data_IF_093892932664
#
_entry.id   IF_093892932664
#
_cell.length_a   1.000
_cell.length_b   1.000
_cell.length_c   1.000
_cell.angle_alpha   90.00
_cell.angle_beta   90.00
_cell.angle_gamma   90.00
#
_symmetry.space_group_name_H-M   'P 1'
#
loop_
_entity.id
_entity.type
_entity.pdbx_description
1 polymer ?
#
# COMPACT_ATOMS: atom_id res chain seq x y z
N UNK A 1 -19.17 -22.60 16.14
CA UNK A 1 -17.57 -23.11 16.04
C UNK A 1 -16.79 -22.13 15.43
N UNK A 2 -15.63 -21.35 16.24
CA UNK A 2 -15.19 -20.69 16.55
C UNK A 2 -13.81 -21.06 15.87
N UNK A 3 -13.29 -22.29 15.78
CA UNK A 3 -12.04 -22.98 15.09
C UNK A 3 -12.68 -23.32 13.90
N UNK A 4 -13.65 -23.49 13.36
CA UNK A 4 -13.64 -23.25 11.92
C UNK A 4 -13.66 -22.18 11.39
N UNK A 5 -13.75 -21.09 12.07
CA UNK A 5 -14.16 -19.69 11.42
C UNK A 5 -13.07 -19.12 11.33
N UNK A 6 -11.68 -19.53 11.81
CA UNK A 6 -10.42 -19.55 12.20
C UNK A 6 -9.55 -19.88 11.56
N UNK A 7 -10.06 -21.04 10.97
CA UNK A 7 -9.38 -22.45 9.98
C UNK A 7 -9.46 -21.46 8.85
N UNK A 8 -11.30 -21.35 8.19
CA UNK A 8 -11.05 -20.52 6.88
C UNK A 8 -10.98 -19.14 7.31
N UNK A 9 -10.50 -18.71 7.73
CA UNK A 9 -9.36 -17.22 7.93
C UNK A 9 -8.18 -17.97 7.04
N UNK A 10 -7.71 -18.74 7.93
CA UNK A 10 -6.65 -19.37 7.76
C UNK A 10 -5.98 -19.89 6.06
N UNK A 11 -7.06 -20.35 5.79
CA UNK A 11 -7.50 -20.75 4.45
C UNK A 11 -7.54 -19.53 3.57
N UNK A 12 -8.05 -18.41 3.68
CA UNK A 12 -7.93 -17.47 2.48
C UNK A 12 -6.80 -16.61 2.36
N UNK A 13 -6.17 -16.26 3.11
CA UNK A 13 -5.10 -15.28 2.74
C UNK A 13 -4.04 -16.40 2.12
N UNK A 14 -3.58 -17.73 2.50
CA UNK A 14 -3.04 -18.64 1.41
C UNK A 14 -3.17 -18.71 0.11
N UNK A 15 -4.32 -18.86 -0.04
CA UNK A 15 -5.11 -19.06 -1.76
C UNK A 15 -5.33 -17.60 -1.69
N UNK A 16 -5.35 -16.40 -1.42
CA UNK A 16 -5.87 -15.02 -2.21
C UNK A 16 -4.70 -15.14 -3.31
N UNK A 17 -3.52 -14.79 -2.98
CA UNK A 17 -2.75 -15.10 -4.21
C UNK A 17 -3.22 -15.84 -5.35
N UNK A 18 -3.65 -16.85 -5.26
CA UNK A 18 -3.94 -18.15 -6.52
C UNK A 18 -5.13 -17.43 -6.98
N UNK A 19 -6.10 -16.86 -5.97
CA UNK A 19 -7.46 -16.29 -7.13
C UNK A 19 -7.22 -15.39 -7.67
N UNK A 20 -6.56 -14.01 -6.84
CA UNK A 20 -5.79 -13.22 -7.62
C UNK A 20 -4.97 -13.48 -9.10
N UNK A 21 -4.08 -14.51 -9.51
CA UNK A 21 -3.46 -14.93 -10.29
C UNK A 21 -4.69 -15.54 -11.56
N UNK A 22 -5.92 -16.47 -10.99
CA UNK A 22 -6.72 -17.20 -11.71
C UNK A 22 -7.90 -15.77 -11.86
N UNK A 23 -7.97 -14.90 -11.43
CA UNK A 23 -9.15 -13.96 -11.89
C UNK A 23 -8.39 -12.95 -12.95
N UNK A 24 -6.81 -12.48 -12.22
CA UNK A 24 -6.54 -12.07 -13.41
C UNK A 24 -6.26 -12.31 -14.90
N UNK A 25 -6.59 -13.75 -15.10
CA UNK A 25 -6.38 -14.35 -16.58
C UNK A 25 -7.49 -14.83 -16.89
N UNK A 26 -8.32 -14.50 -16.11
CA UNK A 26 -9.80 -15.10 -16.91
C UNK A 26 -10.17 -13.53 -17.89
N UNK A 27 -10.48 -14.21 -19.13
CA UNK A 27 -11.14 -13.26 -20.01
C UNK A 27 -12.46 -12.58 -20.12
N UNK A 28 -13.25 -13.27 -18.86
CA UNK A 28 -14.96 -12.79 -18.73
C UNK A 28 -14.67 -11.99 -17.40
N UNK A 29 -13.62 -12.44 -16.64
CA UNK A 29 -13.48 -11.02 -15.38
C UNK A 29 -13.41 -10.00 -15.89
N UNK A 30 -14.09 -9.15 -15.92
CA UNK A 30 -14.42 -7.18 -16.33
C UNK A 30 -12.89 -6.76 -15.34
N UNK A 31 -12.27 -5.57 -15.79
CA UNK A 31 -11.57 -4.87 -14.50
C UNK A 31 -12.08 -4.53 -13.38
N UNK A 32 -13.63 -3.98 -13.65
CA UNK A 32 -14.54 -3.38 -12.46
C UNK A 32 -14.96 -4.78 -11.33
N UNK A 33 -15.22 -6.19 -12.16
CA UNK A 33 -15.45 -6.90 -11.61
C UNK A 33 -14.21 -7.89 -10.83
N UNK A 34 -12.67 -7.83 -11.09
CA UNK A 34 -11.56 -7.76 -10.41
C UNK A 34 -11.63 -7.11 -9.35
N UNK A 35 -11.75 -5.68 -9.55
CA UNK A 35 -12.16 -4.46 -8.53
C UNK A 35 -12.75 -4.84 -7.26
N UNK A 36 -13.65 -5.16 -7.34
CA UNK A 36 -14.98 -5.43 -6.23
C UNK A 36 -14.78 -6.65 -5.61
N UNK A 37 -14.70 -7.44 -6.43
CA UNK A 37 -13.93 -8.96 -5.94
C UNK A 37 -12.56 -8.75 -4.96
N UNK A 38 -11.59 -8.01 -5.62
CA UNK A 38 -10.55 -8.17 -4.85
C UNK A 38 -10.75 -7.18 -3.49
N UNK A 39 -11.69 -5.82 -3.13
CA UNK A 39 -11.80 -5.00 -2.49
C UNK A 39 -12.49 -5.64 -1.53
N UNK A 40 -13.36 -6.62 -1.87
CA UNK A 40 -14.10 -7.29 -1.04
C UNK A 40 -13.56 -8.38 0.00
N UNK A 41 -12.55 -8.79 -0.76
CA UNK A 41 -11.55 -10.01 -0.55
C UNK A 41 -10.75 -9.49 0.46
N UNK A 42 -10.33 -8.23 0.22
CA UNK A 42 -9.50 -7.73 1.48
C UNK A 42 -9.94 -6.75 2.74
N UNK A 43 -10.80 -6.78 2.69
CA UNK A 43 -11.56 -7.18 4.03
C UNK A 43 -11.80 -7.30 4.94
N UNK A 44 -11.49 -8.77 4.46
CA UNK A 44 -11.32 -9.71 5.73
C UNK A 44 -9.76 -9.66 6.25
N UNK A 45 -8.86 -9.13 5.64
CA UNK A 45 -7.39 -9.16 6.07
C UNK A 45 -7.75 -8.33 6.87
N UNK A 46 -7.59 -8.65 8.67
CA UNK A 46 -7.31 -7.88 9.69
C UNK A 46 -6.13 -8.02 10.68
N UNK A 47 -5.19 -8.98 10.00
CA UNK A 47 -4.07 -9.32 10.87
C UNK A 47 -2.50 -9.22 10.10
N UNK A 48 -1.93 -8.14 10.43
CA UNK A 48 -0.49 -7.62 9.82
C UNK A 48 0.33 -8.90 9.71
N UNK A 49 0.36 -9.89 10.04
CA UNK A 49 1.32 -10.81 9.21
C UNK A 49 0.61 -11.00 8.56
N UNK A 50 -0.67 -11.14 8.19
CA UNK A 50 -1.23 -11.99 7.27
C UNK A 50 -1.19 -10.96 5.72
N UNK A 51 -1.03 -9.46 6.22
CA UNK A 51 -0.49 -8.59 5.68
C UNK A 51 0.55 -8.13 4.54
N UNK A 52 1.40 -8.81 5.37
CA UNK A 52 3.33 -9.02 5.20
C UNK A 52 3.27 -9.92 4.17
N UNK A 53 2.69 -11.15 4.57
CA UNK A 53 2.82 -12.19 3.94
C UNK A 53 2.46 -11.88 2.39
N UNK A 54 1.05 -11.35 2.44
CA UNK A 54 0.37 -10.73 0.93
C UNK A 54 1.32 -9.96 0.26
N UNK A 55 1.86 -9.28 0.90
CA UNK A 55 3.03 -8.12 0.05
C UNK A 55 3.88 -8.70 -0.33
N UNK A 56 5.23 -9.65 0.14
CA UNK A 56 5.97 -10.90 -0.45
C UNK A 56 4.92 -11.45 -1.22
N UNK A 57 3.90 -11.82 -1.72
CA UNK A 57 3.59 -12.73 -2.24
C UNK A 57 3.49 -11.93 -3.71
N UNK A 58 2.71 -10.94 -3.87
CA UNK A 58 2.22 -9.93 -4.33
C UNK A 58 3.34 -9.49 -5.33
N UNK A 59 4.34 -9.19 -4.62
CA UNK A 59 5.64 -8.43 -5.24
C UNK A 59 6.16 -9.65 -6.24
N UNK A 60 6.19 -11.11 -5.42
CA UNK A 60 6.57 -11.90 -6.63
C UNK A 60 6.01 -12.03 -7.88
N UNK A 61 4.49 -11.87 -7.85
CA UNK A 61 3.45 -12.43 -8.64
C UNK A 61 3.55 -11.12 -9.80
N UNK A 62 3.97 -9.53 -9.35
CA UNK A 62 4.62 -8.68 -10.18
C UNK A 62 5.38 -9.29 -11.13
N UNK A 63 6.74 -9.52 -10.78
CA UNK A 63 8.23 -9.78 -11.30
C UNK A 63 7.75 -10.80 -12.14
N UNK A 64 6.67 -11.98 -12.06
CA UNK A 64 5.96 -12.87 -13.27
C UNK A 64 4.90 -12.65 -14.16
N UNK A 65 4.40 -11.41 -13.52
CA UNK A 65 3.85 -10.94 -14.61
C UNK A 65 4.64 -9.88 -16.15
N UNK A 66 5.83 -10.31 -16.03
CA UNK A 66 6.58 -9.51 -17.35
C UNK A 66 6.18 -10.08 -18.32
N UNK A 67 6.10 -9.06 -19.40
CA UNK A 67 5.25 -8.94 -20.45
C UNK A 67 3.91 -9.03 -20.34
N UNK A 68 2.86 -8.61 -19.27
CA UNK A 68 1.50 -8.51 -19.29
C UNK A 68 0.98 -7.56 -18.30
N UNK A 69 0.64 -6.54 -18.80
CA UNK A 69 0.10 -5.03 -18.58
C UNK A 69 -0.91 -5.60 -17.55
N UNK A 70 -1.32 -6.26 -18.59
CA UNK A 70 -3.11 -6.21 -17.16
C UNK A 70 -3.33 -7.07 -15.84
N UNK A 71 -2.03 -8.29 -16.14
CA UNK A 71 -1.84 -8.71 -15.06
C UNK A 71 -0.78 -8.17 -13.70
N UNK A 72 0.22 -6.74 -14.63
CA UNK A 72 0.82 -6.23 -13.39
C UNK A 72 -0.42 -4.90 -12.95
N UNK A 73 -1.07 -4.23 -13.80
CA UNK A 73 -2.15 -3.82 -13.19
C UNK A 73 -3.10 -3.87 -12.03
N UNK A 74 -3.48 -5.47 -12.33
CA UNK A 74 -4.05 -5.84 -11.24
C UNK A 74 -3.12 -6.18 -9.82
N UNK A 75 -1.97 -7.04 -10.38
CA UNK A 75 -1.06 -6.69 -9.20
C UNK A 75 -1.14 -5.54 -8.19
N UNK A 76 -1.00 -4.43 -9.22
CA UNK A 76 -0.91 -3.29 -8.45
C UNK A 76 -1.93 -2.42 -7.74
N UNK A 77 -3.08 -3.00 -8.60
CA UNK A 77 -4.39 -2.38 -7.78
C UNK A 77 -4.55 -3.05 -6.63
N UNK A 78 -4.23 -4.68 -6.82
CA UNK A 78 -4.19 -5.27 -5.11
C UNK A 78 -3.40 -4.80 -4.21
N UNK A 79 -1.95 -4.31 -4.24
CA UNK A 79 -1.05 -3.46 -3.39
C UNK A 79 -1.80 -2.35 -3.25
N UNK A 80 -2.49 -1.56 -3.25
CA UNK A 80 -2.98 -0.05 -3.01
C UNK A 80 -4.46 -0.69 -2.35
N UNK A 81 -4.70 -1.39 -2.46
CA UNK A 81 -6.02 -1.77 -2.07
C UNK A 81 -6.04 -2.63 -0.55
N UNK A 82 -4.79 -3.29 -0.73
CA UNK A 82 -4.28 -4.02 0.58
C UNK A 82 -3.74 -2.89 1.85
N UNK A 83 -4.63 -3.40 3.30
CA UNK A 83 -4.23 -2.24 4.25
C UNK A 83 -3.17 -2.57 4.27
N UNK A 84 -2.17 -2.08 4.17
CA UNK A 84 -0.61 -1.64 4.60
C UNK A 84 -0.60 -0.77 5.41
N UNK A 85 -1.15 -0.83 6.68
CA UNK A 85 -0.58 0.10 8.29
C UNK A 85 0.39 -0.20 8.81
N UNK A 86 1.26 -0.46 8.53
CA UNK A 86 2.54 -0.87 9.25
C UNK A 86 3.91 -0.45 8.41
N UNK A 87 4.74 0.13 9.20
CA UNK A 87 6.29 -0.14 8.51
C UNK A 87 6.61 -1.03 8.17
N UNK A 88 6.83 -2.40 8.70
CA UNK A 88 7.05 -3.34 8.21
C UNK A 88 6.62 -3.89 6.70
N UNK A 89 5.09 -4.24 6.94
CA UNK A 89 4.84 -4.32 5.50
C UNK A 89 5.47 -3.11 4.40
N UNK A 90 5.22 -1.77 4.25
CA UNK A 90 5.77 -0.70 3.58
C UNK A 90 7.20 -1.16 3.30
N UNK A 91 8.06 -1.65 4.43
CA UNK A 91 9.15 -1.80 4.22
C UNK A 91 9.63 -2.89 3.33
N UNK A 92 8.98 -4.07 3.69
CA UNK A 92 8.82 -5.11 2.44
C UNK A 92 8.46 -5.37 1.27
N UNK A 93 7.25 -3.98 1.05
CA UNK A 93 6.95 -3.61 -0.56
C UNK A 93 8.65 -2.63 -1.41
N UNK A 94 8.73 -1.74 -0.59
CA UNK A 94 10.08 -0.81 -0.88
C UNK A 94 10.91 -1.83 -0.90
N UNK A 95 11.80 -2.81 -0.36
CA UNK A 95 12.98 -3.52 -0.43
C UNK A 95 12.86 -4.54 -1.81
N UNK A 96 11.25 -4.84 -2.32
CA UNK A 96 11.27 -5.45 -3.50
C UNK A 96 11.39 -4.83 -4.62
N UNK A 97 11.18 -3.37 -4.67
CA UNK A 97 11.94 -2.62 -5.57
C UNK A 97 13.16 -2.39 -6.53
N UNK A 98 13.41 -2.13 -7.41
CA UNK A 98 14.54 -2.56 -8.00
C UNK A 98 15.24 -1.38 -7.67
N UNK A 99 16.44 -1.37 -6.58
CA UNK A 99 17.25 -0.40 -6.69
C UNK A 99 17.94 0.31 -7.83
N UNK A 100 18.18 1.39 -7.56
CA UNK A 100 18.30 2.15 -9.38
C UNK A 100 19.67 2.53 -8.85
N UNK A 101 20.72 1.56 -8.10
CA UNK A 101 22.19 1.80 -8.00
C UNK A 101 22.96 0.53 -8.23
N UNK A 102 22.13 -0.59 -8.37
CA UNK A 102 23.30 -1.35 -8.97
C UNK A 102 23.47 -1.57 -10.70
N UNK A 103 23.41 -0.28 -11.12
CA UNK A 103 24.08 0.67 -12.36
C UNK A 103 25.87 0.00 -12.15
N UNK A 104 26.48 -1.10 -12.23
CA UNK A 104 27.48 -1.11 -13.16
C UNK A 104 26.81 -1.20 -14.66
N UNK A 105 27.22 0.50 -14.89
CA UNK A 105 26.89 0.85 -16.10
C UNK A 105 27.77 0.22 -17.13
N UNK A 106 27.06 -0.71 -18.12
CA UNK A 106 27.48 -2.06 -19.18
C UNK A 106 27.00 -3.41 -18.46
N UNK A 107 25.65 -3.23 -18.99
CA UNK A 107 25.33 -4.80 -19.49
C UNK A 107 23.75 -4.93 -18.21
N UNK A 108 22.73 -3.85 -18.53
CA UNK A 108 21.60 -4.24 -17.71
C UNK A 108 21.01 -4.69 -19.18
N UNK A 109 20.55 -6.10 -19.11
CA UNK A 109 19.90 -6.59 -19.85
C UNK A 109 18.15 -5.95 -20.01
N UNK A 110 17.90 -6.35 -21.56
CA UNK A 110 16.44 -5.20 -21.67
C UNK A 110 15.72 -5.90 -20.78
N UNK A 111 15.66 -6.85 -20.21
CA UNK A 111 14.50 -7.82 -19.08
C UNK A 111 14.57 -6.87 -17.81
N UNK A 112 15.70 -6.56 -17.39
CA UNK A 112 15.58 -5.95 -16.05
C UNK A 112 15.04 -4.22 -16.19
N UNK A 113 15.22 -3.77 -17.30
CA UNK A 113 14.72 -2.02 -18.03
C UNK A 113 13.48 -2.18 -18.17
N UNK A 114 12.76 -3.50 -18.54
CA UNK A 114 11.09 -3.49 -18.62
C UNK A 114 10.66 -3.74 -17.20
N UNK A 115 11.01 -4.37 -16.33
CA UNK A 115 11.05 -4.92 -15.10
C UNK A 115 11.21 -3.44 -14.36
N UNK A 116 11.88 -2.47 -14.13
CA UNK A 116 12.04 -1.48 -13.44
C UNK A 116 11.39 -0.41 -13.96
N UNK A 117 11.27 -0.26 -15.34
CA UNK A 117 9.99 0.76 -16.00
C UNK A 117 8.78 0.40 -15.33
N UNK A 118 8.09 -0.84 -15.25
CA UNK A 118 7.18 -1.65 -14.86
C UNK A 118 6.83 -1.14 -13.44
N UNK A 119 7.63 -1.28 -12.45
CA UNK A 119 7.65 -1.13 -11.04
C UNK A 119 7.23 0.54 -10.99
N UNK A 120 8.23 1.67 -11.53
CA UNK A 120 7.86 2.51 -11.69
C UNK A 120 6.70 3.20 -11.75
N UNK A 121 5.97 2.65 -13.15
CA UNK A 121 4.96 3.12 -13.67
C UNK A 121 3.94 2.83 -12.75
N UNK A 122 3.87 1.92 -12.13
CA UNK A 122 2.54 0.62 -11.64
C UNK A 122 2.78 0.78 -10.23
N UNK A 123 3.99 0.52 -9.33
CA UNK A 123 3.86 0.62 -8.03
C UNK A 123 4.45 1.59 -7.36
N UNK A 124 5.33 2.66 -7.72
CA UNK A 124 5.70 3.91 -7.37
C UNK A 124 4.72 4.97 -7.06
N UNK A 125 3.48 4.90 -7.36
CA UNK A 125 2.22 5.67 -6.92
C UNK A 125 1.54 5.21 -5.47
N UNK A 126 1.69 3.84 -5.55
CA UNK A 126 1.02 2.61 -5.03
C UNK A 126 1.93 3.02 -3.46
N UNK A 127 3.47 3.05 -3.64
CA UNK A 127 4.45 3.38 -2.47
C UNK A 127 4.56 4.44 -1.71
N UNK A 128 4.49 5.74 -2.73
CA UNK A 128 4.30 7.15 -2.36
C UNK A 128 2.84 7.49 -1.39
N UNK A 129 1.51 6.55 -2.11
CA UNK A 129 0.37 6.80 -1.17
C UNK A 129 0.28 6.00 0.03
N UNK A 130 0.82 4.74 0.50
CA UNK A 130 1.19 4.60 1.78
C UNK A 130 2.44 5.47 2.28
N UNK A 131 3.38 5.40 1.63
CA UNK A 131 4.53 6.26 2.86
C UNK A 131 4.13 7.86 3.22
N UNK A 132 2.66 8.79 2.39
CA UNK A 132 1.88 9.58 2.81
C UNK A 132 0.94 8.99 3.85
N UNK A 133 0.35 7.59 3.60
CA UNK A 133 -0.36 7.72 5.19
C UNK A 133 0.14 6.80 6.16
N UNK A 134 1.43 6.32 6.26
CA UNK A 134 2.14 6.05 7.06
C UNK A 134 3.05 7.47 8.03
N UNK A 135 3.54 8.30 7.42
CA UNK A 135 3.76 9.07 7.72
C UNK A 135 2.42 10.16 8.72
N UNK A 136 2.60 10.54 10.07
CA UNK A 136 1.95 11.12 10.37
C UNK A 136 1.80 12.63 10.04
N UNK A 137 0.46 12.81 9.15
CA UNK A 137 0.70 14.80 8.97
C UNK A 137 0.91 15.47 10.08
N UNK A 138 1.97 16.07 9.86
CA UNK A 138 2.10 17.31 11.21
C UNK A 138 0.90 18.02 10.63
N UNK A 139 -0.14 18.05 11.67
CA UNK A 139 -1.81 18.99 11.40
C UNK A 139 -1.20 20.32 12.45
N UNK A 140 -0.62 21.39 11.49
CA UNK A 140 -0.80 22.88 11.49
C UNK A 140 -1.57 22.84 12.80
N UNK A 141 -0.88 23.10 14.22
CA UNK A 141 -1.17 23.65 14.81
C UNK A 141 -1.91 24.86 14.79
N UNK A 142 -3.05 25.42 15.40
CA UNK A 142 -3.68 26.19 15.04
C UNK A 142 -2.81 27.83 16.00
N UNK A 143 -2.17 28.53 15.08
CA UNK A 143 -1.46 29.65 15.21
C UNK A 143 -2.51 30.32 16.22
N UNK A 144 -1.75 30.33 17.83
CA UNK A 144 -2.17 30.84 19.01
C UNK A 144 -2.23 32.51 18.43
N UNK A 145 -3.24 33.16 18.23
CA UNK A 145 -2.97 34.92 18.63
C UNK A 145 -2.33 35.16 19.32
N UNK A 146 -1.41 36.50 19.24
CA UNK A 146 -0.83 36.86 20.53
C UNK A 146 -2.13 37.61 21.78
N UNK A 147 -1.84 36.78 22.83
CA UNK A 147 -2.38 38.25 23.48
C UNK A 147 -2.35 39.48 23.66
N UNK A 148 -2.86 40.45 23.38
CA UNK A 148 -2.87 42.06 23.30
C UNK A 148 -2.89 41.92 25.38
N UNK A 149 -1.99 42.99 25.57
CA UNK A 149 -1.02 43.50 26.72
C UNK A 149 -2.20 45.25 27.03
N UNK A 150 -3.15 44.98 27.88
CA UNK A 150 -3.42 46.06 28.48
C UNK A 150 -3.36 47.95 27.69
N UNK A 151 -4.06 48.35 28.41
CA UNK A 151 -3.73 49.18 30.28
C UNK A 151 -4.53 49.16 31.01
N UNK A 152 -4.56 48.81 32.28
CA UNK A 152 -4.33 49.56 33.60
C UNK A 152 -5.49 51.32 33.29
N UNK A 153 -6.59 50.20 34.29
CA UNK A 153 -7.67 51.65 34.86
C UNK A 153 -7.22 51.64 36.53
N UNK A 154 -6.59 52.78 37.04
CA UNK A 154 -6.69 53.40 38.37
C UNK A 154 -8.01 54.10 38.15
N UNK A 155 -9.30 53.64 39.28
CA UNK A 155 -9.88 54.74 40.03
C UNK A 155 -10.54 54.45 41.04
N UNK A 156 -9.84 55.36 42.10
CA UNK A 156 -10.18 55.68 43.40
C UNK A 156 -11.26 55.39 43.99
N UNK A 157 -11.79 54.87 45.07
CA UNK A 157 -12.31 55.31 45.91
C UNK A 157 -12.32 55.05 47.73
N UNK A 158 -11.39 55.59 48.33
CA UNK A 158 -11.91 56.06 49.81
C UNK A 158 -13.30 55.35 50.59
N UNK A 159 -13.21 54.48 51.36
CA UNK A 159 -13.63 55.23 52.60
C UNK A 159 -13.82 53.50 53.73
#
# INVERSE_FOLDING_TARGET
DELSLRQRGLALFNVLPDIISRLSMNSICSRDLFQQIISHLFSFIKNDRHCEILVKRLCRQFKQACGDDRKRANVAFCLSKLNIKTLASYRILKENFPNATESTEQNEDDYDKEEHLAWKKYLMPVLNDIERRLKPTEVNTPRRTPSSTTPKRKNDRSS
#
